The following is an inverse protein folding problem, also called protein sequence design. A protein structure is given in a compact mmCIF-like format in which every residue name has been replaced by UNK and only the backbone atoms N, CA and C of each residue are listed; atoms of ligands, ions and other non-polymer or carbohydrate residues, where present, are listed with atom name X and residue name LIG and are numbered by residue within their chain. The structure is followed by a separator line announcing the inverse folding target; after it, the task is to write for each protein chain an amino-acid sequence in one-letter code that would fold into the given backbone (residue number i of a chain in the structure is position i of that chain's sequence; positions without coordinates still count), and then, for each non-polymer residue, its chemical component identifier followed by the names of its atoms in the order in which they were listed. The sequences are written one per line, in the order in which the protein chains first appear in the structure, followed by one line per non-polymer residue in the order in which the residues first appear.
data_IF_473674769254
#
_entry.id   IF_473674769254
#
_cell.length_a   1.000
_cell.length_b   1.000
_cell.length_c   1.000
_cell.angle_alpha   90.00
_cell.angle_beta   90.00
_cell.angle_gamma   90.00
#
_symmetry.space_group_name_H-M   'P 1'
#
loop_
_entity.id
_entity.type
_entity.pdbx_description
1 polymer ?
#
# COMPACT_ATOMS: atom_id res chain seq x y z
N UNK A 1 -11.78 8.04 -21.00
CA UNK A 1 -10.54 8.28 -19.75
C UNK A 1 -11.20 9.77 -19.72
N UNK A 2 -11.03 9.88 -18.37
CA UNK A 2 -11.14 11.05 -17.64
C UNK A 2 -9.77 12.03 -17.70
N UNK A 3 -10.05 13.49 -17.84
CA UNK A 3 -8.64 14.03 -17.78
C UNK A 3 -7.65 14.15 -16.78
N UNK A 4 -8.29 13.72 -15.70
CA UNK A 4 -7.71 13.84 -14.69
C UNK A 4 -6.63 12.44 -14.45
N UNK A 5 -7.65 11.15 -14.71
CA UNK A 5 -7.09 9.72 -15.09
C UNK A 5 -5.77 10.15 -15.89
N UNK A 6 -5.72 10.62 -17.07
CA UNK A 6 -4.45 11.10 -17.98
C UNK A 6 -3.35 11.63 -17.40
N UNK A 7 -3.79 12.90 -16.60
CA UNK A 7 -2.95 13.76 -16.03
C UNK A 7 -2.26 12.57 -15.12
N UNK A 8 -2.74 12.05 -13.84
CA UNK A 8 -2.00 11.51 -12.46
C UNK A 8 -1.30 9.93 -13.70
N UNK A 9 -1.90 9.66 -14.53
CA UNK A 9 -0.78 8.67 -15.15
C UNK A 9 0.05 9.12 -15.96
N UNK A 10 0.68 10.19 -16.61
CA UNK A 10 1.52 10.64 -17.05
C UNK A 10 2.67 11.28 -15.88
N UNK A 11 1.85 11.95 -14.58
CA UNK A 11 2.64 12.14 -13.70
C UNK A 11 3.26 11.13 -12.82
N UNK A 12 2.69 9.94 -12.85
CA UNK A 12 3.57 8.52 -12.07
C UNK A 12 4.18 8.16 -12.93
N UNK A 13 4.31 8.23 -14.60
CA UNK A 13 5.35 7.56 -15.59
C UNK A 13 6.43 8.74 -15.90
N UNK A 14 6.45 10.39 -15.65
CA UNK A 14 7.57 11.30 -15.89
C UNK A 14 9.02 10.82 -15.41
N UNK A 15 8.91 10.33 -13.91
CA UNK A 15 10.02 10.31 -13.20
C UNK A 15 10.67 11.13 -12.17
N UNK A 16 10.01 12.30 -12.61
CA UNK A 16 10.28 13.57 -11.70
C UNK A 16 9.73 13.51 -10.42
N UNK A 17 10.18 13.53 -9.27
CA UNK A 17 9.21 13.14 -7.99
C UNK A 17 7.81 13.43 -8.00
N UNK A 18 7.28 12.55 -8.74
CA UNK A 18 5.76 12.36 -8.83
C UNK A 18 4.98 12.20 -7.49
N UNK A 19 5.74 11.86 -6.55
CA UNK A 19 5.61 11.02 -5.27
C UNK A 19 6.11 12.14 -4.45
N UNK A 20 5.25 12.50 -3.05
CA UNK A 20 6.04 12.86 -1.93
C UNK A 20 4.85 11.60 -0.62
N UNK A 21 5.63 10.99 0.42
CA UNK A 21 5.14 10.15 1.18
C UNK A 21 5.28 11.34 2.68
N UNK A 22 4.21 11.68 2.59
CA UNK A 22 4.13 11.63 4.41
C UNK A 22 3.44 10.60 5.02
N UNK A 23 4.00 10.67 6.41
CA UNK A 23 4.32 10.22 7.44
C UNK A 23 3.75 10.02 8.78
N UNK A 24 2.60 9.72 9.06
CA UNK A 24 2.08 9.59 10.32
C UNK A 24 2.28 8.54 11.36
N UNK A 25 2.54 8.97 12.28
CA UNK A 25 3.21 7.58 13.41
C UNK A 25 2.08 6.87 13.93
N UNK A 26 2.37 6.06 14.40
CA UNK A 26 0.79 4.84 15.15
C UNK A 26 1.92 4.50 16.18
N UNK A 27 1.05 5.04 17.25
CA UNK A 27 1.41 5.00 18.73
C UNK A 27 0.92 3.11 19.00
N UNK A 28 1.90 2.60 20.17
CA UNK A 28 1.70 1.52 20.73
C UNK A 28 0.80 2.39 22.31
N UNK A 29 -0.34 2.18 22.37
CA UNK A 29 -1.08 2.72 23.73
C UNK A 29 -0.32 2.07 24.71
N UNK A 30 0.00 0.87 24.69
CA UNK A 30 0.22 0.25 26.15
C UNK A 30 1.54 0.68 26.53
N UNK A 31 2.74 0.76 25.47
CA UNK A 31 3.86 0.90 25.99
C UNK A 31 4.50 3.07 25.65
N UNK A 32 3.85 3.57 25.08
CA UNK A 32 3.85 5.01 24.58
C UNK A 32 4.70 5.22 23.60
N UNK A 33 4.77 4.46 23.07
CA UNK A 33 6.06 4.62 21.95
C UNK A 33 5.41 4.34 20.30
N UNK A 34 6.53 5.00 19.21
CA UNK A 34 5.97 4.76 17.98
C UNK A 34 6.28 3.41 17.72
N UNK A 35 4.99 2.72 17.17
CA UNK A 35 5.41 1.24 16.52
C UNK A 35 5.39 1.08 15.71
N UNK A 36 4.87 1.96 14.70
CA UNK A 36 5.11 2.22 12.86
C UNK A 36 4.76 3.32 12.67
N UNK A 37 4.41 3.71 11.02
CA UNK A 37 4.74 4.67 10.56
C UNK A 37 3.45 4.49 9.48
N UNK A 38 1.89 5.07 9.48
CA UNK A 38 1.48 4.97 8.41
C UNK A 38 1.85 5.95 7.09
N UNK A 39 1.90 5.71 5.53
CA UNK A 39 2.24 6.62 5.19
C UNK A 39 1.28 7.22 4.14
N UNK A 40 1.13 7.93 3.66
CA UNK A 40 -0.10 9.01 2.86
C UNK A 40 1.03 9.25 1.40
N UNK A 41 0.45 9.12 0.04
CA UNK A 41 1.38 9.64 -0.91
C UNK A 41 0.57 10.56 -1.55
N UNK A 42 1.11 11.52 -2.02
CA UNK A 42 0.44 12.85 -2.52
C UNK A 42 1.18 12.47 -3.92
N UNK A 43 0.20 12.87 -4.72
CA UNK A 43 0.44 12.91 -6.24
C UNK A 43 0.76 14.35 -6.80
N UNK A 44 1.68 14.44 -7.19
CA UNK A 44 2.45 16.37 -7.54
C UNK A 44 1.67 16.09 -9.17
N UNK A 45 0.70 16.58 -9.46
CA UNK A 45 -0.24 16.43 -10.92
C UNK A 45 0.64 17.98 -11.69
N UNK A 46 0.99 17.93 -12.89
CA UNK A 46 1.62 19.15 -13.09
C UNK A 46 0.04 20.57 -13.23
N UNK A 47 -0.79 19.55 -13.75
CA UNK A 47 -2.12 20.28 -14.51
C UNK A 47 -3.30 20.38 -12.91
N UNK A 48 -2.86 19.69 -12.20
CA UNK A 48 -4.08 19.49 -10.78
C UNK A 48 -3.39 19.90 -9.73
N UNK A 49 -1.98 20.19 -9.65
CA UNK A 49 -1.63 20.52 -8.24
C UNK A 49 -1.08 19.36 -7.39
N UNK A 50 -1.49 19.40 -6.12
CA UNK A 50 -0.89 17.73 -5.19
C UNK A 50 -2.77 17.25 -4.51
N UNK A 51 -2.25 16.41 -5.37
CA UNK A 51 -3.39 15.16 -5.33
C UNK A 51 -3.29 14.41 -4.08
N UNK A 52 -4.53 14.44 -3.63
CA UNK A 52 -4.44 13.01 -2.22
C UNK A 52 -5.07 11.70 -2.58
N UNK A 53 -5.34 10.64 -2.08
CA UNK A 53 -5.57 9.61 -2.60
C UNK A 53 -7.14 9.36 -2.85
N UNK A 54 -7.97 10.31 -1.95
CA UNK A 54 -9.29 10.18 -2.68
C UNK A 54 -9.37 10.35 -4.23
N UNK A 55 -8.32 11.50 -4.99
CA UNK A 55 -8.62 12.26 -5.98
C UNK A 55 -7.67 11.49 -7.10
N UNK A 56 -6.78 10.29 -6.83
CA UNK A 56 -5.93 10.33 -7.83
C UNK A 56 -5.97 8.23 -7.75
N UNK A 57 -6.70 7.72 -6.53
CA UNK A 57 -6.91 5.89 -6.58
C UNK A 57 -7.80 5.75 -7.15
N UNK A 58 -8.91 6.54 -7.35
CA UNK A 58 -9.89 5.78 -8.78
C UNK A 58 -9.13 5.45 -10.05
N UNK A 59 -8.49 6.25 -10.62
CA UNK A 59 -7.42 6.25 -11.84
C UNK A 59 -6.27 5.10 -11.84
N UNK A 60 -6.18 4.95 -10.45
CA UNK A 60 -4.93 3.63 -10.55
C UNK A 60 -5.63 2.51 -10.23
N UNK A 61 -6.74 2.36 -9.95
CA UNK A 61 -8.23 0.78 -9.81
C UNK A 61 -8.09 0.80 -10.94
N UNK A 62 -8.52 2.11 -12.36
CA UNK A 62 -8.60 1.54 -13.81
C UNK A 62 -7.18 1.40 -14.55
N UNK A 63 -6.52 2.01 -14.22
CA UNK A 63 -5.36 1.58 -15.49
C UNK A 63 -4.01 0.85 -14.54
N UNK A 64 -3.86 -0.60 -14.73
CA UNK A 64 -3.22 -1.34 -14.33
C UNK A 64 -1.63 -1.00 -14.45
N UNK A 65 -0.73 -0.44 -15.68
CA UNK A 65 0.35 0.30 -15.61
C UNK A 65 0.70 1.19 -14.40
N UNK A 66 -0.14 2.32 -14.30
CA UNK A 66 0.08 3.31 -13.36
C UNK A 66 0.02 2.65 -11.71
N UNK A 67 -0.81 1.97 -11.60
CA UNK A 67 -1.10 0.87 -10.48
C UNK A 67 0.56 0.36 -10.24
N UNK A 68 0.94 -0.36 -10.81
CA UNK A 68 1.90 -1.26 -11.29
C UNK A 68 3.46 0.18 -10.90
N UNK A 69 3.36 1.09 -11.21
CA UNK A 69 4.22 1.67 -11.30
C UNK A 69 4.35 2.63 -9.71
N UNK A 70 3.08 3.01 -9.47
CA UNK A 70 2.71 3.79 -8.52
C UNK A 70 3.16 2.64 -7.09
N UNK A 71 2.63 1.53 -6.99
CA UNK A 71 3.13 0.66 -6.03
C UNK A 71 4.69 0.51 -5.68
N UNK A 72 5.07 0.27 -7.14
CA UNK A 72 7.11 -0.22 -7.38
C UNK A 72 7.52 1.28 -6.64
N UNK A 73 6.86 2.69 -7.00
CA UNK A 73 8.16 3.30 -6.41
C UNK A 73 7.63 4.00 -5.22
N UNK A 74 6.54 3.79 -4.49
CA UNK A 74 6.32 4.29 -3.44
C UNK A 74 7.23 2.75 -2.21
N UNK A 75 6.86 1.44 -2.31
CA UNK A 75 7.78 0.40 -2.10
C UNK A 75 9.19 1.03 -2.17
N UNK A 76 10.04 1.15 -2.83
CA UNK A 76 11.52 1.36 -2.93
C UNK A 76 11.44 2.30 -1.92
N UNK A 77 10.74 3.47 -1.99
CA UNK A 77 10.91 4.78 -1.02
C UNK A 77 11.02 4.39 0.42
N UNK A 78 9.93 3.46 0.36
CA UNK A 78 9.69 2.53 1.69
C UNK A 78 10.87 1.83 1.86
N UNK A 79 11.32 0.67 1.67
CA UNK A 79 12.56 0.12 1.89
C UNK A 79 13.97 0.64 1.23
N UNK A 80 13.80 1.92 0.83
CA UNK A 80 15.30 2.55 1.18
C UNK A 80 15.23 3.41 2.18
N UNK A 81 14.19 3.61 3.13
CA UNK A 81 14.00 4.29 4.14
C UNK A 81 13.96 3.80 5.77
N UNK A 82 13.89 2.37 5.47
CA UNK A 82 13.32 1.70 6.73
C UNK A 82 14.70 1.34 7.35
N UNK A 83 15.36 1.00 6.77
CA UNK A 83 16.89 0.84 7.59
C UNK A 83 16.95 1.90 8.31
N UNK A 84 17.50 3.37 7.96
CA UNK A 84 17.73 4.41 8.55
C UNK A 84 16.33 4.93 9.73
N UNK A 85 15.51 4.65 9.58
CA UNK A 85 14.28 4.54 10.43
C UNK A 85 14.00 3.49 11.26
N UNK A 86 14.58 2.40 11.44
CA UNK A 86 15.06 1.31 12.14
C UNK A 86 16.21 1.31 13.34
N UNK A 87 16.97 2.27 12.93
CA UNK A 87 18.17 2.90 13.50
C UNK A 87 18.16 3.97 14.41
N UNK A 88 17.54 5.06 13.66
CA UNK A 88 16.97 6.17 14.90
C UNK A 88 15.97 6.18 15.71
N UNK A 89 14.94 5.03 15.88
CA UNK A 89 13.94 5.07 16.99
C UNK A 89 13.12 3.33 16.75
N UNK A 90 13.92 3.25 17.26
CA UNK A 90 13.99 1.14 17.17
C UNK A 90 12.74 0.48 17.67
N UNK A 91 11.65 1.15 18.04
CA UNK A 91 10.59 0.87 17.54
C UNK A 91 9.15 0.62 16.44
N UNK A 92 10.17 0.98 15.36
CA UNK A 92 9.32 0.86 14.49
C UNK A 92 9.69 -0.38 13.80
N UNK A 93 8.05 -1.54 13.91
CA UNK A 93 8.12 -2.51 13.51
C UNK A 93 7.25 -2.72 12.28
N UNK A 94 6.68 -1.58 11.91
CA UNK A 94 5.14 -1.44 10.99
C UNK A 94 5.45 -0.53 10.05
N UNK A 95 5.24 -0.35 8.86
CA UNK A 95 5.14 0.19 8.12
C UNK A 95 3.97 0.45 7.01
N UNK A 96 3.23 0.95 7.45
CA UNK A 96 1.37 0.57 6.39
C UNK A 96 1.68 1.43 5.20
N UNK A 97 1.67 0.67 3.90
CA UNK A 97 1.82 1.67 2.69
C UNK A 97 0.38 0.98 1.97
N UNK A 98 -0.38 1.86 1.73
CA UNK A 98 -1.42 1.39 0.69
C UNK A 98 -1.72 0.93 -0.73
N UNK A 99 -1.83 0.39 -1.33
CA UNK A 99 -2.18 0.07 -2.83
C UNK A 99 -3.45 -0.36 -3.33
N UNK A 100 -3.41 0.04 -4.68
CA UNK A 100 -4.67 -0.50 -5.93
C UNK A 100 -4.90 -2.02 -5.50
N UNK A 101 -6.15 -2.12 -5.03
CA UNK A 101 -7.12 -3.59 -4.92
C UNK A 101 -7.01 -4.30 -6.56
N UNK A 102 -6.69 -3.27 -7.68
CA UNK A 102 -7.01 -3.65 -9.01
C UNK A 102 -5.57 -4.55 -9.54
N UNK A 103 -4.92 -4.29 -8.83
CA UNK A 103 -2.95 -4.94 -8.60
C UNK A 103 -3.41 -6.65 -8.29
N UNK A 104 -4.00 -6.80 -7.48
CA UNK A 104 -4.46 -8.55 -6.73
C UNK A 104 -5.53 -8.89 -7.78
N UNK A 105 -6.87 -8.28 -8.20
CA UNK A 105 -7.68 -8.83 -9.06
C UNK A 105 -7.01 -8.91 -9.78
N UNK A 106 -6.16 -8.84 -10.66
CA UNK A 106 -5.16 -8.94 -11.87
C UNK A 106 -4.53 -10.12 -11.66
N UNK A 107 -4.12 -10.38 -10.71
CA UNK A 107 -2.68 -10.99 -9.93
C UNK A 107 -1.48 -10.65 -10.16
N UNK A 108 -1.49 -9.08 -10.40
CA UNK A 108 0.50 -8.64 -10.28
C UNK A 108 0.80 -8.19 -9.37
N UNK A 109 0.02 -8.18 -8.60
CA UNK A 109 0.61 -7.47 -7.07
C UNK A 109 1.80 -8.37 -7.13
N UNK A 110 1.73 -9.58 -7.12
CA UNK A 110 2.80 -10.43 -5.70
C UNK A 110 4.13 -10.37 -6.63
N UNK A 111 3.91 -10.33 -7.98
CA UNK A 111 5.16 -10.49 -9.01
C UNK A 111 5.85 -9.46 -8.75
N UNK A 112 5.36 -7.86 -8.72
CA UNK A 112 6.03 -6.63 -8.03
C UNK A 112 6.51 -6.82 -6.81
N UNK A 113 5.67 -6.51 -5.90
CA UNK A 113 6.53 -6.92 -4.63
C UNK A 113 7.42 -7.94 -4.14
N UNK A 114 7.37 -9.09 -5.12
CA UNK A 114 8.17 -10.27 -4.68
C UNK A 114 9.99 -9.48 -5.43
N UNK A 115 9.56 -9.12 -6.46
CA UNK A 115 10.68 -8.20 -7.72
C UNK A 115 11.55 -7.45 -6.71
N UNK A 116 10.56 -6.35 -5.89
CA UNK A 116 11.47 -5.66 -5.18
C UNK A 116 11.59 -5.95 -3.76
N UNK A 117 11.81 -6.80 -3.36
CA UNK A 117 11.92 -7.53 -2.12
C UNK A 117 13.16 -8.20 -1.85
N UNK A 118 13.51 -8.86 -3.51
CA UNK A 118 14.31 -9.49 -3.13
C UNK A 118 15.72 -8.51 -3.56
N UNK A 119 15.86 -7.30 -3.80
CA UNK A 119 16.74 -6.60 -3.43
C UNK A 119 17.15 -5.86 -2.18
N UNK A 120 16.07 -5.59 -1.34
CA UNK A 120 15.74 -5.48 0.14
C UNK A 120 16.41 -6.37 1.09
N UNK A 121 16.80 -5.58 2.24
CA UNK A 121 16.84 -6.67 3.64
C UNK A 121 15.63 -7.29 4.08
N UNK A 122 15.63 -8.51 4.04
CA UNK A 122 14.61 -9.80 4.30
C UNK A 122 14.00 -9.21 5.64
N UNK A 123 14.41 -8.65 6.99
CA UNK A 123 13.75 -7.99 8.08
C UNK A 123 13.13 -6.75 7.80
N UNK A 124 13.62 -5.72 6.45
CA UNK A 124 12.25 -5.21 5.99
C UNK A 124 11.34 -5.48 5.29
N UNK A 125 11.40 -6.70 5.15
CA UNK A 125 9.53 -7.06 4.41
C UNK A 125 8.48 -7.32 5.32
N UNK A 126 9.41 -7.70 6.89
CA UNK A 126 8.24 -8.04 7.79
C UNK A 126 7.62 -6.72 8.39
N UNK A 127 8.44 -5.89 8.51
CA UNK A 127 8.20 -4.19 8.88
C UNK A 127 6.99 -3.56 7.31
N UNK A 128 7.07 -3.96 6.13
CA UNK A 128 5.86 -3.96 5.38
C UNK A 128 4.90 -4.26 5.66
N UNK A 129 3.43 -3.53 5.51
CA UNK A 129 2.58 -3.71 5.85
C UNK A 129 1.69 -2.87 4.46
N UNK A 130 0.91 -3.93 3.38
CA UNK A 130 0.17 -3.51 2.25
C UNK A 130 -1.13 -3.05 2.99
N UNK A 131 -1.98 -1.86 2.73
CA UNK A 131 -3.24 -1.41 3.24
C UNK A 131 -4.17 -1.08 2.03
N UNK A 132 -5.31 -2.06 2.08
CA UNK A 132 -6.18 -1.98 0.65
C UNK A 132 -7.67 -1.69 1.18
N UNK A 133 -8.38 -1.21 0.72
CA UNK A 133 -9.67 -0.87 0.62
C UNK A 133 -10.57 -1.48 1.03
N UNK A 134 -11.38 -1.34 1.33
CA UNK A 134 -12.78 -2.96 1.69
C UNK A 134 -12.62 -3.93 0.59
N UNK A 135 -13.04 -2.85 -0.12
CA UNK A 135 -13.79 -3.19 -2.00
C UNK A 135 -12.44 -5.00 -2.32
N UNK A 136 -11.32 -4.67 -1.61
CA UNK A 136 -10.39 -6.63 -1.63
C UNK A 136 -11.18 -6.85 -0.96
N UNK A 137 -11.87 -6.92 -0.07
CA UNK A 137 -12.64 -8.59 0.62
C UNK A 137 -14.34 -8.48 -0.52
N UNK A 138 -14.29 -7.96 -1.23
CA UNK A 138 -15.67 -8.29 -2.58
C UNK A 138 -14.93 -9.11 -3.66
N UNK A 139 -13.47 -9.26 -4.00
CA UNK A 139 -12.59 -10.52 -4.75
C UNK A 139 -13.19 -11.80 -4.28
N UNK A 140 -13.25 -12.40 -5.62
CA UNK A 140 -13.51 -14.12 -5.07
C UNK A 140 -12.91 -14.68 -3.96
N UNK A 141 -13.22 -15.95 -3.77
CA UNK A 141 -12.75 -16.21 -2.49
C UNK A 141 -11.12 -16.68 -2.69
N UNK A 142 -11.07 -17.19 -4.04
CA UNK A 142 -9.92 -18.07 -4.74
C UNK A 142 -8.90 -16.89 -4.66
N UNK A 143 -8.88 -16.38 -5.15
CA UNK A 143 -8.06 -15.48 -5.86
C UNK A 143 -7.48 -14.47 -4.55
N UNK A 144 -8.97 -14.16 -3.52
CA UNK A 144 -8.26 -13.38 -2.43
C UNK A 144 -7.41 -14.09 -1.66
N UNK A 145 -7.56 -15.35 -1.26
CA UNK A 145 -6.75 -16.50 -0.08
C UNK A 145 -5.04 -16.04 -1.11
N UNK A 146 -5.09 -16.99 -1.99
CA UNK A 146 -4.20 -16.97 -3.32
C UNK A 146 -3.25 -15.85 -3.03
N UNK A 147 -3.37 -14.15 -3.32
CA UNK A 147 -3.12 -13.11 -3.39
C UNK A 147 -2.74 -12.46 -1.70
N UNK A 148 -3.37 -13.25 -0.63
CA UNK A 148 -3.09 -12.89 0.58
C UNK A 148 -1.95 -13.96 1.35
N UNK A 149 -1.76 -15.03 0.91
CA UNK A 149 -0.81 -15.95 1.15
C UNK A 149 0.44 -15.79 0.26
N UNK A 150 0.17 -15.22 -0.93
CA UNK A 150 1.31 -14.97 -1.47
C UNK A 150 2.45 -13.68 -0.99
N UNK A 151 1.71 -12.59 -0.49
CA UNK A 151 2.18 -11.63 0.02
C UNK A 151 3.01 -11.73 1.25
N UNK A 152 1.84 -12.85 2.54
CA UNK A 152 2.40 -13.17 3.52
C UNK A 152 3.99 -13.91 3.33
N UNK A 153 3.69 -14.90 2.56
CA UNK A 153 5.17 -15.43 2.35
C UNK A 153 5.93 -14.89 1.84
N UNK A 154 5.81 -13.82 1.25
CA UNK A 154 7.56 -12.94 1.25
C UNK A 154 7.59 -11.97 2.51
N UNK A 155 6.81 -12.60 3.63
CA UNK A 155 6.88 -11.76 4.69
C UNK A 155 6.10 -10.53 5.42
N UNK A 156 5.44 -9.69 3.97
CA UNK A 156 4.61 -8.80 4.03
C UNK A 156 3.52 -9.21 5.33
N UNK A 157 3.28 -7.88 5.71
CA UNK A 157 1.43 -7.61 6.42
C UNK A 157 0.77 -7.36 5.66
N UNK A 158 -0.76 -7.67 5.77
CA UNK A 158 -1.79 -7.14 5.22
C UNK A 158 -2.74 -6.43 6.00
N UNK A 159 -2.88 -4.99 5.72
CA UNK A 159 -4.46 -4.56 6.24
C UNK A 159 -5.33 -4.19 5.14
N UNK A 160 -6.97 -3.92 6.24
CA UNK A 160 -7.86 -3.57 5.02
C UNK A 160 -8.58 -2.41 5.92
N UNK A 161 -8.82 -1.23 5.35
CA UNK A 161 -9.22 -0.37 5.74
C UNK A 161 -10.68 -0.01 5.87
N UNK A 162 -11.42 0.73 6.71
CA UNK A 162 -12.93 1.36 6.37
C UNK A 162 -13.49 0.60 7.66
N UNK A 163 -12.79 -0.38 8.15
CA UNK A 163 -13.23 -1.16 9.44
C UNK A 163 -14.21 -0.25 10.45
N UNK A 164 -15.37 -1.04 10.76
CA UNK A 164 -16.48 -0.34 11.60
C UNK A 164 -17.44 0.50 10.53
N UNK A 165 -17.16 0.59 8.66
CA UNK A 165 -18.31 1.35 8.33
C UNK A 165 -19.23 0.19 7.98
N UNK A 166 -20.88 0.69 7.80
CA UNK A 166 -21.83 0.41 7.90
C UNK A 166 -21.71 -0.57 6.53
N UNK A 167 -21.36 -0.47 5.61
CA UNK A 167 -21.06 -1.21 3.79
C UNK A 167 -19.83 -2.49 4.05
N UNK A 168 -18.73 -2.45 5.46
CA UNK A 168 -17.91 -3.22 5.83
C UNK A 168 -18.49 -4.87 5.49
N UNK A 169 -17.44 -5.72 4.63
CA UNK A 169 -17.99 -6.84 4.91
C UNK A 169 -17.33 -7.82 5.51
N UNK A 170 -18.23 -7.83 6.79
CA UNK A 170 -17.20 -8.59 7.74
C UNK A 170 -17.75 -10.27 8.13
N UNK A 171 -18.68 -11.06 7.08
CA UNK A 171 -18.38 -12.37 6.84
C UNK A 171 -17.23 -12.54 5.90
N UNK A 172 -16.79 -11.89 5.51
CA UNK A 172 -15.26 -12.27 4.65
C UNK A 172 -14.14 -12.24 5.56
N UNK A 173 -14.03 -11.46 6.53
CA UNK A 173 -12.57 -11.47 7.53
C UNK A 173 -11.65 -12.86 8.03
N UNK A 174 -12.88 -13.67 8.19
CA UNK A 174 -12.23 -14.66 8.48
C UNK A 174 -11.43 -15.50 7.73
N UNK A 175 -11.90 -15.21 6.42
CA UNK A 175 -11.26 -15.90 5.04
C UNK A 175 -9.96 -14.97 4.57
N UNK A 176 -10.19 -13.94 4.51
CA UNK A 176 -8.90 -12.64 4.57
C UNK A 176 -7.89 -12.84 5.85
N UNK A 177 -8.37 -13.34 6.99
CA UNK A 177 -7.76 -12.79 8.31
C UNK A 177 -6.41 -11.83 8.25
N UNK A 178 -6.62 -10.55 7.79
CA UNK A 178 -6.10 -9.35 7.55
C UNK A 178 -4.83 -9.64 9.21
N UNK A 179 -3.84 -8.92 9.00
CA UNK A 179 -2.77 -9.06 10.19
C UNK A 179 -3.30 -7.42 10.61
N UNK A 180 -3.79 -6.48 9.92
CA UNK A 180 -4.34 -5.05 10.81
C UNK A 180 -6.10 -4.65 9.98
N UNK A 181 -6.46 -4.38 10.88
CA UNK A 181 -8.23 -3.44 10.59
C UNK A 181 -7.59 -1.76 11.19
N UNK A 182 -8.28 -1.25 9.57
CA UNK A 182 -8.20 0.65 9.66
C UNK A 182 -9.56 0.72 9.67
#
# INVERSE_FOLDING_TARGET
MDKLNISVTRTIDSGVRPIELKCTPIYDCLFSNVAGLRSRALVNSVDYGTLDPGDYMPALEDDRESASSFTARNLRVVLGALPALQSQARGISLFLLSCPVSLVRRGTLAAEVTRLLRTADPKCAEAVCLSFAPELLRLPPKDLQSALLHIRSLGCKVAVEGFGRADFPMSVLPLAAPDLLL
#
